data_IF_865386437892
#
_entry.id   IF_865386437892
#
_cell.length_a   1.000
_cell.length_b   1.000
_cell.length_c   1.000
_cell.angle_alpha   90.00
_cell.angle_beta   90.00
_cell.angle_gamma   90.00
#
_symmetry.space_group_name_H-M   'P 1'
#
loop_
_entity.id
_entity.type
_entity.pdbx_description
1 polymer ?
#
# COMPACT_ATOMS: atom_id res chain seq x y z
N UNK A 1 -23.54 -42.21 -29.78
CA UNK A 1 -22.94 -42.18 -28.21
C UNK A 1 -22.14 -41.01 -27.43
N UNK A 2 -22.86 -39.73 -27.39
CA UNK A 2 -22.37 -38.59 -26.92
C UNK A 2 -22.60 -37.98 -25.15
N UNK A 3 -21.85 -38.73 -24.72
CA UNK A 3 -21.60 -38.77 -22.85
C UNK A 3 -20.72 -37.77 -23.18
N UNK A 4 -21.10 -36.58 -22.79
CA UNK A 4 -20.35 -34.93 -22.71
C UNK A 4 -19.89 -35.28 -20.90
N UNK A 5 -18.62 -35.55 -20.75
CA UNK A 5 -18.16 -35.22 -19.13
C UNK A 5 -17.77 -34.04 -19.06
N UNK A 6 -18.91 -33.22 -18.04
CA UNK A 6 -17.96 -31.52 -17.71
C UNK A 6 -17.90 -31.77 -16.26
N UNK A 7 -16.42 -31.80 -16.08
CA UNK A 7 -15.34 -31.65 -14.53
C UNK A 7 -16.27 -31.05 -13.88
N UNK A 8 -16.69 -31.08 -13.20
CA UNK A 8 -16.84 -30.31 -12.32
C UNK A 8 -16.11 -29.48 -11.26
N UNK A 9 -15.95 -28.48 -11.60
CA UNK A 9 -15.43 -26.69 -11.22
C UNK A 9 -15.56 -27.05 -9.69
N UNK A 10 -14.04 -27.59 -9.24
CA UNK A 10 -14.02 -27.66 -7.84
C UNK A 10 -14.67 -26.01 -6.89
N UNK A 11 -14.85 -26.30 -5.80
CA UNK A 11 -15.53 -24.98 -4.96
C UNK A 11 -14.35 -23.95 -4.87
N UNK A 12 -14.43 -23.25 -5.67
CA UNK A 12 -13.82 -21.81 -5.39
C UNK A 12 -13.48 -21.77 -3.47
N UNK A 13 -12.21 -21.93 -3.25
CA UNK A 13 -11.88 -21.91 -1.57
C UNK A 13 -11.60 -20.00 -1.72
N UNK A 14 -12.39 -19.53 -0.78
CA UNK A 14 -12.84 -18.08 -0.59
C UNK A 14 -11.21 -17.92 0.43
N UNK A 15 -10.53 -17.24 -1.04
CA UNK A 15 -8.82 -16.74 -0.22
C UNK A 15 -9.75 -15.42 0.63
N UNK A 16 -9.35 -15.87 1.90
CA UNK A 16 -9.12 -14.72 2.99
C UNK A 16 -7.88 -13.82 2.92
N UNK A 17 -8.22 -12.84 2.04
CA UNK A 17 -6.93 -11.87 1.77
C UNK A 17 -6.86 -11.02 3.39
N UNK A 18 -5.94 -10.74 4.26
CA UNK A 18 -5.69 -9.57 5.33
C UNK A 18 -5.38 -8.36 4.54
N UNK A 19 -6.11 -7.62 4.93
CA UNK A 19 -6.03 -6.18 4.56
C UNK A 19 -5.78 -4.98 5.53
N UNK A 20 -4.66 -4.10 5.07
CA UNK A 20 -4.37 -3.15 6.37
C UNK A 20 -4.10 -2.08 5.93
N UNK A 21 -4.38 -0.85 6.44
CA UNK A 21 -3.93 1.06 5.43
C UNK A 21 -3.29 1.40 6.48
N UNK A 22 -2.51 1.87 5.90
CA UNK A 22 -0.91 3.01 6.08
C UNK A 22 -1.36 4.22 5.54
N UNK A 23 -1.75 5.16 6.09
CA UNK A 23 -2.17 6.61 6.20
C UNK A 23 -0.84 7.54 5.60
N UNK A 24 -0.39 7.67 4.61
CA UNK A 24 0.37 8.39 4.27
C UNK A 24 0.69 9.98 4.18
N UNK A 25 -0.93 10.42 4.17
CA UNK A 25 -0.90 12.19 3.97
C UNK A 25 -0.29 13.12 4.79
N UNK A 26 -0.44 12.77 5.78
CA UNK A 26 0.60 13.45 6.97
C UNK A 26 2.38 13.53 6.41
N UNK A 27 2.61 12.64 5.26
CA UNK A 27 4.18 12.24 5.04
C UNK A 27 4.70 13.56 4.45
N UNK A 28 5.99 14.19 3.54
CA UNK A 28 6.51 15.16 3.35
C UNK A 28 6.05 14.72 1.48
N UNK A 29 6.04 15.71 1.01
CA UNK A 29 5.78 15.14 -0.63
C UNK A 29 6.62 14.29 -1.13
N UNK A 30 7.73 14.46 -1.13
CA UNK A 30 8.53 13.58 -1.99
C UNK A 30 8.73 11.74 -0.87
N UNK A 31 8.69 11.70 0.40
CA UNK A 31 8.45 10.57 0.87
C UNK A 31 6.81 10.15 0.21
N UNK A 32 5.70 10.49 0.26
CA UNK A 32 5.03 10.27 -0.29
C UNK A 32 4.85 9.61 -1.51
N UNK A 33 5.61 10.53 -2.65
CA UNK A 33 6.12 10.21 -4.49
C UNK A 33 6.94 8.82 -4.11
N UNK A 34 7.79 8.79 -3.33
CA UNK A 34 8.78 7.50 -3.44
C UNK A 34 8.10 6.21 -3.05
N UNK A 35 6.63 6.40 -1.94
CA UNK A 35 6.45 4.98 -1.53
C UNK A 35 4.92 4.26 -2.69
N UNK A 36 4.84 5.78 -3.09
CA UNK A 36 3.62 5.52 -4.28
C UNK A 36 4.65 5.22 -5.89
N UNK A 37 6.02 5.60 -5.81
CA UNK A 37 6.35 5.19 -7.06
C UNK A 37 6.58 3.32 -7.32
N UNK A 38 6.62 3.11 -8.76
CA UNK A 38 6.07 1.51 -9.10
C UNK A 38 7.81 0.51 -8.18
N UNK A 39 8.66 1.20 -8.43
CA UNK A 39 9.72 0.62 -7.83
C UNK A 39 9.57 0.51 -6.64
N UNK A 40 9.01 1.25 -5.55
CA UNK A 40 8.94 0.93 -4.02
C UNK A 40 8.01 -0.31 -3.87
N UNK A 41 6.91 0.17 -4.82
CA UNK A 41 6.00 -0.57 -4.70
C UNK A 41 6.18 -2.14 -4.67
N UNK A 42 6.51 -2.39 -6.20
CA UNK A 42 7.36 -3.31 -6.73
C UNK A 42 8.13 -4.26 -5.89
N UNK A 43 9.24 -3.21 -4.97
CA UNK A 43 9.97 -3.60 -4.14
C UNK A 43 9.24 -4.64 -3.09
N UNK A 44 8.52 -3.89 -2.29
CA UNK A 44 7.72 -4.02 -1.42
C UNK A 44 6.80 -5.33 -1.58
N UNK A 45 6.38 -5.58 -2.69
CA UNK A 45 5.78 -6.52 -2.82
C UNK A 45 6.49 -7.52 -3.27
N UNK A 46 7.42 -8.07 -4.13
CA UNK A 46 8.88 -8.55 -4.07
C UNK A 46 9.43 -9.74 -2.53
N UNK A 47 9.77 -8.51 -2.15
CA UNK A 47 10.03 -8.53 -0.85
C UNK A 47 9.17 -9.25 0.30
N UNK A 48 8.28 -9.20 0.19
CA UNK A 48 6.67 -9.35 1.31
C UNK A 48 5.92 -10.52 0.85
N UNK A 49 5.52 -10.45 -1.01
CA UNK A 49 4.13 -11.22 -0.91
C UNK A 49 3.22 -10.11 -1.11
N UNK A 50 3.47 -9.01 -0.50
CA UNK A 50 1.76 -8.49 -0.24
C UNK A 50 1.76 -7.54 -1.72
N UNK A 51 0.46 -7.69 -2.02
CA UNK A 51 -0.24 -6.15 -3.25
C UNK A 51 -0.09 -5.01 -2.06
N UNK A 52 0.15 -3.81 -2.68
CA UNK A 52 0.35 -2.37 -2.10
C UNK A 52 -0.63 -1.64 -3.26
N UNK A 53 -1.48 -0.88 -2.87
CA UNK A 53 -1.79 -0.01 -3.90
C UNK A 53 -2.71 1.06 -2.86
N UNK A 54 -2.07 2.33 -4.00
CA UNK A 54 -2.37 3.51 -3.12
C UNK A 54 -3.83 4.01 -3.55
N UNK A 55 -4.35 4.52 -2.57
CA UNK A 55 -5.69 4.95 -2.22
C UNK A 55 -5.67 6.05 -1.85
N UNK A 56 -7.19 7.04 -2.52
CA UNK A 56 -7.52 8.04 -1.79
C UNK A 56 -6.69 9.29 -2.46
N UNK A 57 -6.78 10.72 -1.70
CA UNK A 57 -6.60 11.69 -2.29
C UNK A 57 -5.27 12.60 -1.35
N UNK A 58 -4.30 13.48 -1.69
CA UNK A 58 -3.77 14.21 -1.03
C UNK A 58 -4.63 15.52 0.23
N UNK A 59 -4.78 15.88 0.70
CA UNK A 59 -5.94 16.16 1.56
C UNK A 59 -4.59 17.39 1.91
N UNK A 60 -4.32 18.20 2.27
CA UNK A 60 -3.61 19.47 2.86
C UNK A 60 -3.93 20.04 4.18
N UNK A 61 -3.08 19.80 5.10
CA UNK A 61 -3.34 20.25 6.28
C UNK A 61 -4.16 21.25 6.58
N UNK A 62 -5.34 21.73 7.80
CA UNK A 62 -6.72 22.30 7.62
C UNK A 62 -7.28 22.42 6.52
N UNK A 63 -7.06 21.88 5.42
CA UNK A 63 -7.99 21.37 5.19
C UNK A 63 -9.43 20.26 5.20
N UNK A 64 -10.43 20.43 5.53
CA UNK A 64 -11.45 19.45 5.15
C UNK A 64 -11.85 18.33 4.76
N UNK A 65 -11.71 17.28 4.48
CA UNK A 65 -12.12 16.49 3.75
C UNK A 65 -13.14 16.55 3.08
N UNK A 66 -13.70 16.51 2.03
CA UNK A 66 -14.64 16.82 1.14
C UNK A 66 -15.88 15.33 1.21
N UNK A 67 -17.18 15.55 1.42
CA UNK A 67 -18.13 14.08 1.27
C UNK A 67 -17.34 13.22 0.63
N UNK A 68 -17.05 11.80 1.19
CA UNK A 68 -16.70 10.92 0.03
C UNK A 68 -15.07 10.95 0.02
N UNK A 69 -14.55 11.99 0.21
CA UNK A 69 -12.79 12.07 -0.20
C UNK A 69 -12.14 11.37 1.28
N UNK A 70 -11.08 10.29 0.99
CA UNK A 70 -10.26 9.85 2.26
C UNK A 70 -8.76 10.92 1.58
N UNK A 71 -7.86 10.73 2.96
CA UNK A 71 -6.63 11.15 2.95
C UNK A 71 -5.98 9.78 2.23
N UNK A 72 -5.06 10.94 1.93
CA UNK A 72 -4.03 9.68 0.71
C UNK A 72 -3.19 8.42 1.41
N UNK A 73 -3.71 7.22 0.88
CA UNK A 73 -3.53 6.17 2.12
C UNK A 73 -2.75 4.81 1.23
N UNK A 74 -2.19 3.35 1.62
CA UNK A 74 -1.40 2.87 1.16
C UNK A 74 -2.40 1.79 1.42
N UNK A 75 -3.27 0.93 0.81
CA UNK A 75 -3.78 -0.18 1.11
C UNK A 75 -2.81 -1.65 0.68
N UNK A 76 -2.79 -2.25 1.93
CA UNK A 76 -1.76 -3.65 1.78
C UNK A 76 -2.85 -4.47 2.00
N UNK A 77 -2.22 -5.61 1.05
CA UNK A 77 -3.41 -6.81 1.21
C UNK A 77 -2.55 -8.19 0.74
N UNK A 78 -2.60 -9.23 1.81
CA UNK A 78 -1.41 -10.16 1.75
C UNK A 78 -2.30 -11.55 1.59
N UNK A 79 -2.01 -13.01 1.62
CA UNK A 79 -2.75 -13.91 2.15
C UNK A 79 -1.94 -14.17 3.26
N UNK A 80 -1.56 -13.26 4.33
CA UNK A 80 -1.01 -13.82 6.04
C UNK A 80 -1.09 -12.63 6.50
N UNK A 81 -1.07 -12.17 7.96
CA UNK A 81 -1.14 -11.07 8.38
C UNK A 81 0.79 -10.73 9.43
N UNK A 82 1.20 -11.78 9.14
CA UNK A 82 2.90 -11.35 8.85
C UNK A 82 3.00 -10.47 8.01
N UNK A 83 2.96 -11.19 6.42
CA UNK A 83 3.26 -10.56 5.46
C UNK A 83 2.89 -9.36 5.51
N UNK A 84 1.94 -8.89 5.62
CA UNK A 84 0.96 -7.78 5.79
C UNK A 84 1.64 -6.66 6.65
N UNK A 85 2.03 -7.37 7.77
CA UNK A 85 2.74 -6.71 9.08
C UNK A 85 3.94 -6.17 8.52
N UNK A 86 4.95 -6.93 7.81
CA UNK A 86 5.99 -7.11 7.23
C UNK A 86 6.02 -5.88 5.75
N UNK A 87 5.26 -5.87 5.47
CA UNK A 87 4.92 -4.62 4.33
C UNK A 87 4.73 -3.16 4.62
N UNK A 88 3.68 -3.57 5.61
CA UNK A 88 3.28 -1.95 6.27
C UNK A 88 4.84 -1.53 7.08
N UNK A 89 5.36 -2.63 7.96
CA UNK A 89 6.52 -1.59 7.98
C UNK A 89 7.62 -1.57 7.25
N UNK A 90 7.86 -2.20 6.32
CA UNK A 90 9.13 -1.82 5.12
C UNK A 90 8.18 -0.45 4.21
N UNK A 91 7.25 0.01 3.97
CA UNK A 91 6.94 1.00 3.78
C UNK A 91 6.93 2.25 4.21
N UNK A 92 6.62 1.91 5.67
CA UNK A 92 6.94 3.16 6.66
C UNK A 92 8.14 3.26 7.06
N UNK A 93 9.32 2.47 6.74
CA UNK A 93 10.76 2.96 6.96
C UNK A 93 11.12 3.44 5.52
N UNK A 94 10.53 3.27 4.23
CA UNK A 94 11.12 3.58 3.23
C UNK A 94 10.37 5.24 3.38
N UNK A 95 9.26 5.64 4.03
CA UNK A 95 9.10 6.90 4.32
C UNK A 95 9.55 7.55 5.30
N UNK A 96 9.63 6.78 6.27
CA UNK A 96 10.44 7.26 7.60
C UNK A 96 12.21 7.97 7.09
N UNK A 97 12.82 7.05 6.20
CA UNK A 97 14.38 7.33 5.43
C UNK A 97 13.66 8.87 4.99
N UNK A 98 12.98 9.00 3.92
CA UNK A 98 12.91 9.88 2.53
C UNK A 98 12.34 11.05 3.19
N UNK A 99 11.56 10.95 4.97
CA UNK A 99 11.21 11.97 5.37
C UNK A 99 12.50 12.72 6.54
N UNK A 100 13.67 11.68 6.97
CA UNK A 100 15.05 12.75 7.64
C UNK A 100 15.84 12.66 6.44
N UNK A 101 15.87 12.13 5.06
CA UNK A 101 16.78 12.86 4.07
C UNK A 101 16.40 14.13 3.64
N UNK A 102 14.58 14.81 3.51
CA UNK A 102 14.28 15.94 3.30
C UNK A 102 14.90 16.70 4.13
N UNK A 103 14.09 16.37 5.63
CA UNK A 103 14.66 17.31 6.85
C UNK A 103 15.68 17.33 7.18
N UNK A 104 17.05 16.76 6.95
CA UNK A 104 18.38 17.44 6.87
C UNK A 104 18.56 18.28 5.68
N UNK A 105 17.89 18.14 4.61
CA UNK A 105 18.00 19.37 3.68
C UNK A 105 17.70 21.10 3.85
N UNK A 106 16.82 21.39 4.55
CA UNK A 106 16.26 22.42 4.98
C UNK A 106 17.50 23.58 5.78
N UNK A 107 18.30 22.47 6.26
CA UNK A 107 19.63 23.83 6.63
C UNK A 107 20.50 23.99 5.86
N UNK A 108 20.51 24.30 4.36
CA UNK A 108 21.28 24.63 2.82
C UNK A 108 21.08 25.92 2.62
N UNK A 109 19.83 26.58 3.00
CA UNK A 109 19.53 27.16 2.13
C UNK A 109 20.17 29.26 3.03
#
# INVERSE_FOLDING_TARGET
AGAAVNPGVAPERKVVIISDELEINDYPQKARWKVTHKEALAHVTEFTGCSVTAKGSFIPAGRRPNEGERKLFLLIEGPTAEQVRDAKKEVRRILEETTLEEAGKVERG
#
